data_IF_829496455062
#
_entry.id   IF_829496455062
#
_cell.length_a   1.000
_cell.length_b   1.000
_cell.length_c   1.000
_cell.angle_alpha   90.00
_cell.angle_beta   90.00
_cell.angle_gamma   90.00
#
_symmetry.space_group_name_H-M   'P 1'
#
loop_
_entity.id
_entity.type
_entity.pdbx_description
1 polymer ?
#
# COMPACT_ATOMS: atom_id res chain seq x y z
N UNK A 1 15.22 1.83 -12.49
CA UNK A 1 15.52 1.93 -11.16
C UNK A 1 16.32 0.33 -10.74
N UNK A 2 17.88 0.68 -9.95
CA UNK A 2 18.48 -0.93 -9.78
C UNK A 2 17.22 -1.93 -9.22
N UNK A 3 17.06 -2.64 -9.20
CA UNK A 3 16.65 -3.63 -8.54
C UNK A 3 17.19 -3.91 -7.08
N UNK A 4 18.29 -3.90 -6.71
CA UNK A 4 18.60 -3.09 -5.58
C UNK A 4 18.22 -2.46 -4.37
N UNK A 5 18.55 -1.54 -5.34
CA UNK A 5 17.50 -0.15 -4.74
C UNK A 5 16.21 -0.28 -4.34
N UNK A 6 15.47 -0.75 -4.89
CA UNK A 6 14.15 -1.17 -5.17
C UNK A 6 13.84 -1.96 -3.80
N UNK A 7 14.52 -3.11 -3.23
CA UNK A 7 14.50 -3.73 -2.24
C UNK A 7 15.24 -3.10 -1.12
N UNK A 8 16.16 -2.22 -1.03
CA UNK A 8 16.82 -1.23 -0.16
C UNK A 8 15.76 -0.87 0.74
N UNK A 9 14.65 0.49 -0.26
CA UNK A 9 13.46 1.15 -0.01
C UNK A 9 11.79 -0.02 0.48
N UNK A 10 12.17 -1.03 0.17
CA UNK A 10 11.11 -2.21 0.72
C UNK A 10 11.38 -2.23 2.26
N UNK A 11 12.66 -2.27 2.32
CA UNK A 11 13.03 -2.82 3.65
C UNK A 11 13.12 -1.41 4.41
N UNK A 12 13.88 -0.21 4.33
CA UNK A 12 13.27 0.98 4.85
C UNK A 12 12.22 1.54 5.23
N UNK A 13 10.98 1.05 4.40
CA UNK A 13 9.77 1.67 5.12
C UNK A 13 8.71 0.44 5.01
N UNK A 14 9.65 0.05 5.89
CA UNK A 14 8.41 -1.29 6.25
C UNK A 14 7.72 -1.05 7.15
N UNK A 15 8.08 0.39 8.40
CA UNK A 15 7.14 0.56 8.74
C UNK A 15 5.61 1.56 8.45
N UNK A 16 5.61 1.43 7.31
CA UNK A 16 4.77 2.33 5.88
C UNK A 16 4.43 3.35 6.61
N UNK A 17 2.82 3.67 7.41
CA UNK A 17 2.14 5.04 7.69
C UNK A 17 3.28 5.69 8.67
N UNK A 18 4.62 4.72 9.77
CA UNK A 18 4.78 4.96 10.41
C UNK A 18 6.49 5.90 10.02
N UNK A 19 6.57 5.65 8.72
CA UNK A 19 7.55 6.43 7.94
C UNK A 19 7.62 7.28 7.32
N UNK A 20 8.34 8.61 7.43
CA UNK A 20 8.17 9.53 6.25
C UNK A 20 8.94 9.33 5.43
N UNK A 21 9.72 8.31 5.19
CA UNK A 21 10.74 7.94 3.82
C UNK A 21 9.56 7.62 2.98
N UNK A 22 8.80 6.73 3.82
CA UNK A 22 7.49 5.92 3.12
C UNK A 22 6.44 6.87 2.14
N UNK A 23 6.57 8.06 2.93
CA UNK A 23 5.57 9.08 2.38
C UNK A 23 6.27 9.92 1.27
N UNK A 24 7.50 10.13 1.01
CA UNK A 24 8.32 10.81 -0.03
C UNK A 24 8.36 9.61 -0.70
N UNK A 25 8.52 7.99 -0.99
CA UNK A 25 8.62 6.87 -1.98
C UNK A 25 7.11 7.44 -2.35
N UNK A 26 6.28 7.66 -1.92
CA UNK A 26 5.01 7.48 -2.79
C UNK A 26 4.73 8.80 -3.33
N UNK A 27 5.55 10.09 -3.28
CA UNK A 27 5.48 11.28 -3.55
C UNK A 27 5.68 11.23 -5.23
N UNK A 28 4.46 11.93 -6.05
CA UNK A 28 4.41 12.10 -7.45
C UNK A 28 4.29 10.54 -7.93
N UNK A 29 4.23 9.11 -7.53
CA UNK A 29 4.12 7.92 -8.21
C UNK A 29 2.87 7.32 -7.86
N UNK A 30 2.77 6.82 -8.98
CA UNK A 30 1.02 6.25 -9.12
C UNK A 30 1.39 4.80 -7.83
N UNK A 31 0.55 4.62 -7.08
CA UNK A 31 0.10 3.97 -6.02
C UNK A 31 -1.04 2.62 -6.40
N UNK A 32 -0.70 1.39 -6.04
CA UNK A 32 -2.07 0.39 -6.63
C UNK A 32 -3.11 0.93 -6.28
N UNK A 33 -3.52 1.27 -5.46
CA UNK A 33 -4.73 1.98 -4.40
C UNK A 33 -5.50 3.04 -5.42
N UNK A 34 -4.39 3.57 -6.19
CA UNK A 34 -4.85 5.05 -7.18
C UNK A 34 -5.23 4.39 -8.57
N UNK A 35 -4.33 3.63 -8.84
CA UNK A 35 -3.78 3.28 -10.60
C UNK A 35 -5.23 2.65 -11.04
N UNK A 36 -6.26 2.22 -10.87
CA UNK A 36 -7.41 2.19 -11.39
C UNK A 36 -8.32 3.54 -11.95
N UNK A 37 -8.26 4.34 -10.55
CA UNK A 37 -8.72 5.92 -11.13
C UNK A 37 -7.28 6.62 -11.73
N UNK A 38 -6.52 6.19 -12.03
CA UNK A 38 -5.80 6.70 -12.65
C UNK A 38 -5.42 6.80 -14.15
N UNK A 39 -5.90 5.32 -14.44
CA UNK A 39 -6.31 4.29 -15.90
C UNK A 39 -7.52 5.27 -16.19
N UNK A 40 -8.59 5.35 -15.67
CA UNK A 40 -9.70 5.83 -16.05
C UNK A 40 -9.89 7.26 -16.59
N UNK A 41 -9.08 7.96 -15.64
CA UNK A 41 -8.81 9.69 -15.70
C UNK A 41 -8.51 10.10 -16.57
N UNK A 42 -9.55 11.39 -16.94
CA UNK A 42 -9.31 11.93 -18.56
C UNK A 42 -8.82 13.33 -18.20
N UNK A 43 -8.64 14.20 -16.80
CA UNK A 43 -8.14 15.03 -16.61
C UNK A 43 -6.49 15.22 -16.14
N UNK A 44 -6.36 16.21 -16.32
CA UNK A 44 -4.64 16.26 -16.12
C UNK A 44 -4.74 17.27 -15.10
N UNK A 45 -5.78 17.47 -13.85
CA UNK A 45 -5.71 18.40 -13.03
C UNK A 45 -6.62 17.58 -11.87
N UNK A 46 -6.52 18.37 -10.83
CA UNK A 46 -7.67 18.01 -10.32
C UNK A 46 -7.11 17.30 -8.64
N UNK A 47 -8.58 16.61 -8.35
CA UNK A 47 -7.97 15.94 -6.77
C UNK A 47 -6.99 14.61 -7.01
N UNK A 48 -7.82 14.05 -8.00
CA UNK A 48 -6.84 12.81 -8.05
C UNK A 48 -5.13 12.86 -8.44
N UNK A 49 -4.87 14.22 -8.99
CA UNK A 49 -3.37 14.45 -9.29
C UNK A 49 -3.09 15.19 -7.84
N UNK A 50 -4.09 15.82 -7.46
CA UNK A 50 -3.29 16.33 -6.22
C UNK A 50 -3.17 15.23 -5.10
N UNK A 51 -3.60 14.30 -4.74
CA UNK A 51 -3.60 13.13 -4.07
C UNK A 51 -2.06 12.00 -4.30
N UNK A 52 -1.86 12.11 -5.80
CA UNK A 52 -0.73 11.27 -6.62
C UNK A 52 0.30 12.71 -5.93
N UNK A 53 0.53 13.64 -6.44
CA UNK A 53 1.34 14.39 -5.77
C UNK A 53 1.57 14.88 -4.70
N UNK A 54 0.84 13.94 -4.09
CA UNK A 54 1.21 14.20 -1.95
C UNK A 54 0.40 15.78 -1.76
N UNK A 55 0.22 16.53 -2.51
CA UNK A 55 -0.36 17.66 -2.10
C UNK A 55 -1.73 17.88 -0.90
N UNK A 56 -2.58 16.76 -0.98
CA UNK A 56 -3.81 16.15 0.10
C UNK A 56 -3.24 15.87 0.64
N UNK A 57 -3.44 16.24 2.38
CA UNK A 57 -2.88 15.36 3.59
C UNK A 57 -4.02 14.24 3.50
N UNK A 58 -3.78 12.95 3.44
CA UNK A 58 -3.88 12.03 3.96
C UNK A 58 -4.71 11.85 4.86
N UNK A 59 -6.12 12.11 5.21
CA UNK A 59 -6.96 11.91 6.43
C UNK A 59 -7.58 10.58 6.77
N UNK A 60 -6.77 9.71 7.33
CA UNK A 60 -7.51 8.15 8.23
C UNK A 60 -8.61 8.15 8.56
N UNK A 61 -9.59 7.31 8.00
CA UNK A 61 -10.83 7.38 7.97
C UNK A 61 -11.41 6.24 9.82
N UNK A 62 -12.34 6.10 9.67
CA UNK A 62 -12.83 5.30 10.75
C UNK A 62 -12.61 4.39 10.27
N UNK A 63 -13.00 3.48 9.23
CA UNK A 63 -13.17 2.48 8.96
C UNK A 63 -11.52 1.80 8.48
N UNK A 64 -10.33 2.59 8.10
CA UNK A 64 -9.31 2.49 7.83
C UNK A 64 -8.19 1.85 9.54
N UNK A 65 -8.84 2.66 10.64
CA UNK A 65 -8.42 2.42 11.96
C UNK A 65 -8.96 1.08 11.99
N UNK A 66 -10.30 1.01 12.09
CA UNK A 66 -10.92 -0.67 12.14
C UNK A 66 -10.07 -1.50 11.91
N UNK A 67 -9.55 -1.30 10.39
CA UNK A 67 -9.22 -2.40 9.47
C UNK A 67 -7.93 -2.62 9.32
N UNK A 68 -7.21 -1.60 10.20
CA UNK A 68 -5.74 -1.60 10.89
C UNK A 68 -5.61 -2.89 11.89
N UNK A 69 -6.84 -2.54 12.99
CA UNK A 69 -6.53 -3.20 14.59
C UNK A 69 -7.55 -4.74 13.94
N UNK A 70 -8.28 -4.83 13.23
CA UNK A 70 -9.01 -6.58 13.03
C UNK A 70 -7.83 -6.85 12.27
N UNK A 71 -6.64 -6.47 11.35
CA UNK A 71 -6.05 -6.85 10.70
C UNK A 71 -5.08 -7.91 11.28
N UNK A 72 -3.95 -7.58 12.54
CA UNK A 72 -3.85 -7.84 13.33
C UNK A 72 -4.47 -9.65 13.94
N UNK A 73 -5.23 -9.83 13.97
CA UNK A 73 -6.30 -10.92 14.13
C UNK A 73 -6.52 -11.83 13.19
N UNK A 74 -6.94 -11.19 11.94
CA UNK A 74 -6.57 -11.96 11.07
C UNK A 74 -5.84 -12.57 10.65
N UNK A 75 -4.60 -12.13 10.59
CA UNK A 75 -3.25 -12.39 10.32
C UNK A 75 -3.06 -13.74 11.32
N UNK A 76 -2.63 -13.26 12.84
CA UNK A 76 -2.44 -13.74 13.49
C UNK A 76 -3.71 -15.17 13.56
N UNK A 77 -4.78 -15.44 13.23
CA UNK A 77 -5.54 -16.19 12.61
C UNK A 77 -5.64 -17.37 11.54
N UNK A 78 -4.88 -16.62 10.12
CA UNK A 78 -3.94 -17.36 8.72
C UNK A 78 -2.90 -17.95 9.51
N UNK A 79 -2.14 -17.52 10.13
CA UNK A 79 -0.58 -18.21 10.30
C UNK A 79 -0.85 -19.24 10.94
N UNK A 80 -1.81 -19.50 11.90
CA UNK A 80 -2.59 -20.49 12.73
C UNK A 80 -2.91 -21.41 12.11
N UNK A 81 -4.28 -21.04 10.79
CA UNK A 81 -4.53 -22.18 10.18
C UNK A 81 -3.76 -22.72 8.99
N UNK A 82 -3.15 -21.94 8.34
CA UNK A 82 -2.50 -22.24 7.18
C UNK A 82 -1.17 -22.72 7.38
N UNK A 83 -0.48 -22.44 8.70
CA UNK A 83 0.58 -22.73 8.96
C UNK A 83 2.06 -22.18 8.48
N UNK A 84 1.64 -20.62 7.76
CA UNK A 84 2.57 -20.33 7.39
C UNK A 84 2.75 -18.81 7.79
N UNK A 85 4.39 -18.68 7.55
CA UNK A 85 4.91 -17.42 8.03
C UNK A 85 4.34 -16.16 7.12
N UNK A 86 3.63 -15.14 7.36
CA UNK A 86 3.22 -14.08 6.78
C UNK A 86 4.14 -12.77 7.38
N UNK A 87 4.65 -11.70 6.86
CA UNK A 87 5.67 -11.31 6.85
C UNK A 87 5.51 -9.26 6.38
N UNK A 88 5.62 -8.85 7.37
CA UNK A 88 5.64 -7.56 6.84
C UNK A 88 6.40 -6.92 5.79
N UNK A 89 6.12 -5.95 5.13
CA UNK A 89 6.97 -5.67 4.25
C UNK A 89 6.46 -4.02 3.77
N UNK A 90 7.48 -3.00 3.25
CA UNK A 90 7.47 -1.99 2.87
C UNK A 90 6.78 -1.47 1.35
N UNK A 91 7.38 -0.21 1.11
CA UNK A 91 7.40 -0.21 -0.55
C UNK A 91 7.41 -0.69 -1.34
N UNK A 92 6.97 -1.87 -2.00
CA UNK A 92 7.34 -2.52 -3.47
C UNK A 92 6.97 -1.70 -4.71
N UNK A 93 8.78 -1.64 -5.10
CA UNK A 93 8.57 -0.41 -6.58
C UNK A 93 8.50 -1.41 -7.56
N UNK A 94 8.51 -0.96 -8.79
CA UNK A 94 8.94 -1.88 -9.84
C UNK A 94 9.94 -1.25 -10.84
N UNK A 95 11.34 -2.21 -11.01
CA UNK A 95 12.59 -1.68 -11.19
C UNK A 95 12.72 -1.00 -12.70
N UNK A 96 11.69 -1.72 -13.71
CA UNK A 96 11.42 -1.37 -15.22
C UNK A 96 10.18 -0.02 -14.81
N UNK A 97 9.65 0.07 -13.97
CA UNK A 97 8.86 1.46 -14.27
C UNK A 97 8.45 1.81 -12.91
N UNK A 98 9.45 2.38 -12.17
CA UNK A 98 9.81 3.37 -10.76
C UNK A 98 8.44 3.78 -10.65
N UNK A 99 7.79 4.25 -11.70
CA UNK A 99 6.47 5.29 -11.29
C UNK A 99 5.46 4.94 -10.75
N UNK A 100 5.17 3.57 -10.63
CA UNK A 100 4.29 2.22 -10.12
C UNK A 100 4.94 1.93 -8.49
N UNK A 101 3.90 2.21 -7.96
CA UNK A 101 4.79 1.29 -6.43
C UNK A 101 3.21 0.53 -5.67
N UNK A 102 3.52 -0.21 -5.06
CA UNK A 102 2.59 -0.82 -3.94
C UNK A 102 3.00 -0.87 -2.69
N UNK A 103 2.40 -0.81 -1.54
CA UNK A 103 2.21 -1.11 -0.01
C UNK A 103 1.47 -2.11 0.35
N UNK A 104 1.37 -3.73 -0.01
CA UNK A 104 0.99 -4.69 0.25
C UNK A 104 0.76 -4.60 2.06
N UNK A 105 -0.13 -4.75 2.45
CA UNK A 105 -0.38 -5.10 3.90
C UNK A 105 0.42 -5.87 4.63
N UNK A 106 0.59 -7.20 4.39
CA UNK A 106 1.20 -8.69 4.08
C UNK A 106 1.78 -9.22 3.41
N UNK A 107 2.75 -9.83 3.44
CA UNK A 107 3.44 -10.20 2.08
C UNK A 107 3.75 -12.36 2.76
N UNK A 108 3.65 -13.24 1.57
CA UNK A 108 3.42 -14.75 2.00
C UNK A 108 4.12 -15.46 1.30
N UNK A 109 5.40 -14.88 1.21
CA UNK A 109 6.17 -15.75 -0.20
C UNK A 109 5.88 -15.24 -1.61
N UNK A 110 5.24 -14.32 -1.50
CA UNK A 110 3.91 -13.93 -2.48
C UNK A 110 3.39 -13.06 -2.03
N UNK A 111 2.93 -12.29 -2.75
CA UNK A 111 1.96 -10.56 -2.19
C UNK A 111 0.92 -11.00 -2.22
N UNK A 112 -0.04 -10.96 -1.60
CA UNK A 112 -1.78 -11.23 -0.91
C UNK A 112 -2.01 -10.15 -0.34
N UNK A 113 -3.03 -8.79 -1.06
CA UNK A 113 -3.24 -7.68 -0.92
C UNK A 113 -4.91 -8.36 0.07
N UNK A 114 -5.14 -7.80 1.30
CA UNK A 114 -5.83 -8.28 2.24
C UNK A 114 -6.84 -6.98 2.62
N UNK A 115 -7.45 -7.11 1.39
CA UNK A 115 -9.15 -6.16 1.77
C UNK A 115 -9.91 -6.32 3.00
N UNK A 116 -10.12 -5.61 4.30
CA UNK A 116 -11.51 -6.20 4.65
C UNK A 116 -12.45 -6.28 3.80
N UNK A 117 -13.31 -6.52 3.70
CA UNK A 117 -14.23 -6.86 3.07
C UNK A 117 -15.56 -5.81 3.89
N UNK A 118 -15.41 -4.74 3.32
CA UNK A 118 -17.02 -3.82 4.09
C UNK A 118 -17.81 -4.91 3.09
N UNK A 119 -18.82 -5.34 4.72
CA UNK A 119 -20.09 -5.84 4.00
C UNK A 119 -20.84 -4.77 3.06
N UNK A 120 -21.09 -4.80 1.52
CA UNK A 120 -22.37 -4.92 0.93
C UNK A 120 -23.34 -4.46 1.74
N UNK A 121 -23.73 -3.76 2.51
CA UNK A 121 -25.13 -2.95 2.64
C UNK A 121 -26.28 -3.10 1.67
N UNK A 122 -26.79 -4.49 1.70
CA UNK A 122 -28.05 -4.15 1.09
C UNK A 122 -28.78 -3.33 0.71
#
# INVERSE_FOLDING_TARGET
MNPHMCSEASVKTKEQPNCSFWFELRYARTTASKIYNAAHCKKSDGTLVDQILGVSKFKGTEAMKRGKNLEKYVIKSLEKTLRINISHTGLLLNPKHPIFGASPDETLGGVINIQPLEARKC
#
